data_IF_014531232894
#
_entry.id   IF_014531232894
#
_cell.length_a   1.000
_cell.length_b   1.000
_cell.length_c   1.000
_cell.angle_alpha   90.00
_cell.angle_beta   90.00
_cell.angle_gamma   90.00
#
_symmetry.space_group_name_H-M   'P 1'
#
loop_
_entity.id
_entity.type
_entity.pdbx_description
1 polymer ?
#
# COMPACT_ATOMS: atom_id res chain seq x y z
N UNK A 1 4.51 -8.71 -21.01
CA UNK A 1 4.45 -10.09 -19.99
C UNK A 1 3.24 -10.93 -20.02
N UNK A 2 2.77 -12.10 -20.68
CA UNK A 2 1.59 -13.16 -20.78
C UNK A 2 1.68 -14.03 -19.49
N UNK A 3 0.81 -14.27 -18.62
CA UNK A 3 0.80 -15.68 -17.55
C UNK A 3 -0.34 -16.52 -18.36
N UNK A 4 0.26 -17.75 -18.64
CA UNK A 4 -0.70 -18.75 -19.14
C UNK A 4 -1.57 -19.17 -17.72
N UNK A 5 -2.41 -18.90 -18.07
CA UNK A 5 -3.41 -19.22 -16.90
C UNK A 5 -3.36 -20.89 -16.15
N UNK A 6 -2.79 -21.85 -16.66
CA UNK A 6 -1.78 -23.64 -15.86
C UNK A 6 -1.13 -23.24 -15.25
N UNK A 7 -0.33 -21.67 -15.62
CA UNK A 7 1.02 -21.25 -14.04
C UNK A 7 0.37 -20.34 -12.86
N UNK A 8 -0.79 -19.74 -13.37
CA UNK A 8 -1.27 -19.39 -12.20
C UNK A 8 -1.38 -19.71 -10.36
N UNK A 9 -0.88 -19.79 -9.56
CA UNK A 9 -0.71 -20.16 -8.54
C UNK A 9 -1.54 -19.72 -7.46
N UNK A 10 -2.66 -21.25 -7.37
CA UNK A 10 -3.82 -21.18 -6.16
C UNK A 10 -4.04 -20.02 -5.81
N UNK A 11 -5.13 -19.80 -5.60
CA UNK A 11 -5.37 -18.34 -4.69
C UNK A 11 -5.03 -16.63 -5.57
N UNK A 12 -4.17 -16.92 -6.52
CA UNK A 12 -4.02 -15.69 -7.66
C UNK A 12 -4.64 -15.77 -8.60
N UNK A 13 -4.98 -14.77 -9.34
CA UNK A 13 -5.58 -14.39 -10.33
C UNK A 13 -4.46 -13.33 -11.50
N UNK A 14 -4.80 -13.59 -12.81
CA UNK A 14 -4.36 -12.34 -13.67
C UNK A 14 -5.68 -11.62 -14.56
N UNK A 15 -6.71 -12.22 -13.80
CA UNK A 15 -8.09 -11.62 -14.78
C UNK A 15 -8.09 -10.30 -14.81
N UNK A 16 -8.40 -9.45 -15.89
CA UNK A 16 -7.99 -8.01 -15.83
C UNK A 16 -9.26 -7.25 -15.26
N UNK A 17 -10.37 -7.97 -15.17
CA UNK A 17 -11.50 -7.55 -14.79
C UNK A 17 -11.55 -7.60 -13.20
N UNK A 18 -10.45 -7.86 -12.87
CA UNK A 18 -10.64 -7.74 -10.91
C UNK A 18 -9.27 -7.00 -11.01
N UNK A 19 -8.53 -6.31 -11.85
CA UNK A 19 -7.71 -5.30 -11.74
C UNK A 19 -8.37 -3.96 -12.21
N UNK A 20 -9.32 -4.05 -12.85
CA UNK A 20 -10.22 -2.84 -12.99
C UNK A 20 -10.44 -1.55 -12.16
N UNK A 21 -9.82 -0.63 -12.53
CA UNK A 21 -9.77 0.45 -11.42
C UNK A 21 -8.75 0.69 -10.93
N UNK A 22 -7.80 -0.38 -10.83
CA UNK A 22 -6.24 -0.64 -10.12
C UNK A 22 -5.22 -0.44 -10.99
N UNK A 23 -4.02 0.67 -10.31
CA UNK A 23 -3.08 0.75 -10.85
C UNK A 23 -3.27 1.92 -12.96
N UNK A 24 -4.81 2.58 -12.53
CA UNK A 24 -5.34 3.21 -13.75
C UNK A 24 -3.73 4.66 -13.34
N UNK A 25 -3.95 5.63 -14.26
CA UNK A 25 -3.12 6.85 -14.41
C UNK A 25 -3.59 7.19 -12.15
N UNK A 26 -4.71 7.66 -12.22
CA UNK A 26 -5.12 8.47 -11.42
C UNK A 26 -5.45 7.62 -10.04
N UNK A 27 -5.32 6.11 -9.62
CA UNK A 27 -5.44 5.18 -9.23
C UNK A 27 -4.89 5.72 -7.70
N UNK A 28 -5.34 5.69 -6.73
CA UNK A 28 -4.41 5.37 -4.86
C UNK A 28 -3.68 4.55 -5.57
N UNK A 29 -3.30 3.45 -6.09
CA UNK A 29 -2.44 2.80 -6.29
C UNK A 29 -1.28 2.73 -7.20
N UNK A 30 -1.41 3.56 -7.82
CA UNK A 30 -0.77 4.14 -9.40
C UNK A 30 0.16 5.35 -8.40
N UNK A 31 -0.51 6.29 -7.70
CA UNK A 31 -0.14 7.51 -7.06
C UNK A 31 0.67 6.82 -5.81
N UNK A 32 1.06 5.68 -4.99
CA UNK A 32 1.28 4.88 -3.97
C UNK A 32 2.33 4.44 -4.75
N UNK A 33 2.00 3.66 -6.02
CA UNK A 33 3.73 3.10 -6.65
C UNK A 33 4.62 4.63 -7.01
N UNK A 34 4.03 5.57 -7.56
CA UNK A 34 4.76 6.63 -7.90
C UNK A 34 5.76 7.59 -6.76
N UNK A 35 4.80 7.26 -5.39
CA UNK A 35 5.46 7.98 -4.17
C UNK A 35 6.71 7.08 -3.95
N UNK A 36 6.85 5.62 -4.07
CA UNK A 36 8.13 4.66 -4.01
C UNK A 36 8.40 4.83 -5.44
N UNK A 37 9.11 5.55 -6.04
CA UNK A 37 9.98 5.69 -7.04
C UNK A 37 9.27 4.33 -8.21
N UNK A 38 8.40 3.98 -8.48
CA UNK A 38 8.25 3.24 -9.30
C UNK A 38 7.88 4.05 -10.45
N UNK A 39 7.49 3.79 -12.02
CA UNK A 39 7.36 4.42 -12.59
C UNK A 39 6.42 3.35 -13.85
N UNK A 40 5.31 4.50 -14.46
CA UNK A 40 4.36 2.86 -15.24
C UNK A 40 4.02 1.61 -14.62
N UNK A 41 3.53 1.37 -13.42
CA UNK A 41 3.45 -0.04 -13.01
C UNK A 41 2.75 -1.02 -13.54
N UNK A 42 2.67 -2.01 -14.02
CA UNK A 42 1.78 -2.56 -14.36
C UNK A 42 1.35 -4.34 -13.68
N UNK A 43 0.20 -4.37 -13.14
CA UNK A 43 -0.37 -5.25 -12.81
C UNK A 43 -0.43 -6.58 -13.71
N UNK A 44 0.56 -8.01 -12.47
CA UNK A 44 0.78 -8.92 -12.96
C UNK A 44 -0.17 -9.99 -12.60
N UNK A 45 -0.42 -9.91 -11.08
CA UNK A 45 -1.15 -11.08 -10.41
C UNK A 45 -2.38 -10.08 -9.28
N UNK A 46 -3.07 -10.63 -8.83
CA UNK A 46 -3.89 -10.28 -7.28
C UNK A 46 -4.04 -11.55 -6.81
N UNK A 47 -4.06 -11.19 -5.06
CA UNK A 47 -5.15 -12.57 -4.45
C UNK A 47 -6.42 -12.21 -5.01
N UNK A 48 -6.78 -13.79 -4.57
CA UNK A 48 -8.74 -13.83 -5.28
C UNK A 48 -9.36 -13.50 -4.34
N UNK A 49 -10.59 -13.41 -4.32
CA UNK A 49 -11.12 -12.32 -2.96
C UNK A 49 -11.41 -13.65 -1.84
N UNK A 50 -11.41 -15.07 -1.99
CA UNK A 50 -12.14 -16.31 -1.77
C UNK A 50 -10.85 -16.17 -0.95
N UNK A 51 -9.83 -15.87 -0.43
CA UNK A 51 -8.71 -15.88 0.14
C UNK A 51 -8.69 -15.30 1.37
N UNK A 52 -9.40 -13.93 1.07
CA UNK A 52 -9.23 -13.06 2.37
C UNK A 52 -7.92 -11.82 2.04
N UNK A 53 -6.99 -12.41 1.48
CA UNK A 53 -5.48 -11.80 1.11
C UNK A 53 -6.15 -10.73 -0.08
N UNK A 54 -5.36 -9.32 0.50
CA UNK A 54 -5.43 -8.31 -0.65
C UNK A 54 -3.81 -7.94 -1.42
N UNK A 55 -3.21 -9.10 -1.48
CA UNK A 55 -1.99 -8.93 -1.39
C UNK A 55 -1.47 -8.80 -3.63
N UNK A 56 -0.78 -7.86 -4.04
CA UNK A 56 -0.77 -7.97 -5.70
C UNK A 56 0.77 -7.85 -6.20
N UNK A 57 1.00 -8.52 -7.24
CA UNK A 57 2.39 -8.18 -8.04
C UNK A 57 1.85 -7.47 -9.08
N UNK A 58 2.85 -6.25 -8.79
CA UNK A 58 3.50 -5.50 -10.01
C UNK A 58 4.77 -5.51 -10.64
N UNK A 59 4.81 -5.29 -12.04
CA UNK A 59 6.30 -4.87 -12.92
C UNK A 59 6.41 -3.88 -12.96
N UNK A 60 8.00 -3.50 -13.01
CA UNK A 60 8.08 -1.65 -13.60
C UNK A 60 10.02 -2.35 -13.57
N UNK A 61 9.71 -1.65 -15.26
CA UNK A 61 11.33 -1.07 -15.41
C UNK A 61 12.63 -2.61 -15.55
N UNK A 62 11.61 -3.92 -16.09
CA UNK A 62 12.24 -4.81 -15.57
C UNK A 62 12.25 -5.73 -13.85
N UNK A 63 11.44 -4.98 -13.43
CA UNK A 63 11.85 -5.30 -11.78
C UNK A 63 10.38 -5.89 -11.25
N UNK A 64 10.29 -7.02 -10.40
CA UNK A 64 8.80 -6.81 -9.62
C UNK A 64 8.85 -6.52 -8.34
N UNK A 65 7.61 -6.18 -7.80
CA UNK A 65 6.72 -5.44 -6.67
C UNK A 65 5.70 -6.49 -6.14
N UNK A 66 5.93 -6.79 -4.73
CA UNK A 66 4.58 -7.38 -4.10
C UNK A 66 4.15 -6.12 -3.20
N UNK A 67 2.99 -6.02 -2.99
CA UNK A 67 2.09 -4.79 -2.42
C UNK A 67 0.63 -5.53 -1.75
N UNK A 68 0.18 -4.88 -0.62
CA UNK A 68 -1.56 -5.04 -0.30
C UNK A 68 -1.79 -3.84 -0.01
N UNK A 69 -3.28 -4.26 -0.82
CA UNK A 69 -4.02 -2.90 -1.10
C UNK A 69 -4.73 -2.38 0.56
N UNK A 70 -4.33 -3.38 1.68
CA UNK A 70 -4.79 -2.34 2.80
C UNK A 70 -3.75 -1.39 3.47
N UNK A 71 -2.46 -1.71 2.94
CA UNK A 71 -1.25 -1.06 3.47
C UNK A 71 -0.55 -0.07 2.72
N UNK A 72 0.20 0.72 3.19
CA UNK A 72 0.83 2.07 2.00
C UNK A 72 2.38 1.32 2.05
N UNK A 73 2.81 0.40 1.95
CA UNK A 73 3.44 -0.85 1.64
C UNK A 73 4.07 -1.42 0.44
N UNK A 74 5.18 -0.69 -0.09
CA UNK A 74 5.58 -1.83 -1.60
C UNK A 74 7.21 -2.59 -1.21
N UNK A 75 7.22 -3.40 -1.76
CA UNK A 75 8.70 -4.38 -1.69
C UNK A 75 8.82 -5.02 -2.96
N UNK A 76 10.28 -4.34 -2.94
CA UNK A 76 11.29 -4.99 -3.91
C UNK A 76 10.79 -6.81 -4.08
N UNK A 77 10.44 -7.64 -5.02
CA UNK A 77 10.81 -8.90 -5.00
C UNK A 77 12.30 -9.06 -5.38
N UNK A 78 13.67 -9.40 -4.61
CA UNK A 78 15.05 -9.38 -4.67
C UNK A 78 15.33 -10.81 -5.08
N UNK A 79 14.85 -11.68 -4.58
CA UNK A 79 14.47 -13.26 -5.49
C UNK A 79 13.53 -13.67 -5.24
N UNK A 80 12.70 -14.76 -5.80
CA UNK A 80 13.71 -14.48 -7.27
C UNK A 80 13.84 -13.56 -8.27
N UNK A 81 14.31 -13.69 -9.16
CA UNK A 81 14.19 -12.47 -10.25
C UNK A 81 13.66 -12.29 -11.37
N UNK A 82 13.48 -13.70 -11.82
CA UNK A 82 12.65 -14.14 -13.14
C UNK A 82 11.02 -14.39 -12.83
N UNK A 83 9.99 -13.74 -13.70
CA UNK A 83 9.01 -14.24 -13.51
C UNK A 83 8.73 -15.86 -13.28
N UNK A 84 8.63 -16.58 -14.11
CA UNK A 84 8.39 -18.25 -13.79
C UNK A 84 8.73 -18.74 -12.43
N UNK A 85 10.54 -18.16 -11.71
CA UNK A 85 10.54 -18.52 -10.54
C UNK A 85 9.82 -17.67 -9.74
N UNK A 86 9.35 -16.48 -9.40
CA UNK A 86 8.25 -15.90 -8.79
C UNK A 86 7.11 -16.76 -9.02
N UNK A 87 6.62 -17.51 -9.62
CA UNK A 87 5.33 -17.56 -10.15
C UNK A 87 5.40 -19.18 -9.45
N UNK A 88 6.80 -20.40 -9.67
CA UNK A 88 6.85 -21.57 -8.95
C UNK A 88 6.84 -21.04 -7.13
N UNK A 89 7.77 -19.98 -6.74
CA UNK A 89 7.91 -19.67 -5.26
C UNK A 89 6.67 -19.66 -4.56
N UNK A 90 5.50 -18.48 -5.70
CA UNK A 90 4.29 -18.08 -5.45
C UNK A 90 2.97 -19.74 -4.80
N UNK A 91 3.11 -20.92 -5.62
CA UNK A 91 2.89 -21.62 -6.13
C UNK A 91 3.22 -22.67 -4.90
N UNK A 92 4.81 -22.88 -4.56
CA UNK A 92 5.12 -23.95 -3.67
C UNK A 92 5.07 -23.34 -2.01
N UNK A 93 5.27 -22.08 -2.09
CA UNK A 93 5.72 -21.81 -0.90
C UNK A 93 4.94 -20.43 -0.15
N UNK A 94 4.25 -20.01 -1.35
CA UNK A 94 3.45 -18.85 -0.70
C UNK A 94 4.30 -17.65 -1.03
N UNK A 95 3.65 -16.54 -0.67
CA UNK A 95 4.31 -15.00 -0.92
C UNK A 95 5.16 -14.48 0.29
N UNK A 96 5.46 -15.86 1.64
CA UNK A 96 6.76 -15.62 2.18
C UNK A 96 7.57 -16.13 1.76
N UNK A 97 7.61 -17.23 0.77
CA UNK A 97 8.61 -17.37 0.11
C UNK A 97 9.35 -16.52 -0.66
N UNK A 98 9.17 -15.57 -0.95
CA UNK A 98 9.69 -14.31 -1.90
C UNK A 98 10.49 -13.51 -0.63
N UNK A 99 12.02 -13.86 -0.95
CA UNK A 99 12.42 -12.35 -0.58
C UNK A 99 12.75 -11.12 -1.03
N UNK A 100 11.64 -10.36 -0.07
CA UNK A 100 11.29 -9.07 -0.50
C UNK A 100 12.15 -7.79 0.12
N UNK A 101 12.23 -6.58 0.10
CA UNK A 101 13.07 -5.16 0.36
C UNK A 101 11.90 -4.31 0.37
N UNK A 102 11.69 -3.76 1.60
CA UNK A 102 10.82 -2.62 1.63
C UNK A 102 11.42 -1.54 0.55
N UNK A 103 10.46 -1.10 -0.48
CA UNK A 103 11.05 0.26 -0.81
C UNK A 103 11.05 1.18 -0.12
N UNK A 104 11.67 2.64 0.00
CA UNK A 104 11.23 3.51 0.50
C UNK A 104 10.44 5.00 0.01
N UNK A 105 9.33 5.59 0.50
CA UNK A 105 8.85 6.14 -0.58
C UNK A 105 10.05 7.17 -0.70
N UNK A 106 10.09 8.02 -2.24
CA UNK A 106 10.77 8.99 -2.24
C UNK A 106 10.25 10.30 -1.84
N UNK A 107 10.54 10.80 -0.53
CA UNK A 107 10.87 11.93 -0.50
C UNK A 107 10.26 13.12 -1.71
N UNK A 108 9.50 13.25 -2.38
CA UNK A 108 9.31 14.69 -2.82
C UNK A 108 8.99 15.64 -2.14
N UNK A 109 9.90 16.64 -2.32
CA UNK A 109 9.95 18.27 -1.83
C UNK A 109 8.96 18.48 -1.96
N UNK A 110 7.57 18.32 -1.38
CA UNK A 110 6.38 19.13 -1.69
C UNK A 110 6.84 20.59 -1.27
N UNK A 111 7.30 21.46 -1.81
CA UNK A 111 7.44 23.30 -1.68
C UNK A 111 6.48 22.56 -0.62
N UNK A 112 6.88 23.50 0.71
CA UNK A 112 5.38 23.30 1.64
C UNK A 112 4.36 24.34 1.31
N UNK A 113 3.28 23.85 0.66
CA UNK A 113 2.18 24.51 1.07
C UNK A 113 2.00 25.42 2.41
N UNK A 114 2.58 26.20 2.05
CA UNK A 114 2.55 27.44 3.04
C UNK A 114 1.00 26.90 3.51
N UNK A 115 0.93 26.19 4.70
CA UNK A 115 -0.14 26.65 6.28
C UNK A 115 -0.17 28.03 5.75
N UNK A 116 -1.02 28.72 5.71
CA UNK A 116 -1.67 30.02 6.12
C UNK A 116 -2.34 29.90 7.20
N UNK A 117 -1.59 29.99 8.38
CA UNK A 117 -1.68 29.40 9.39
C UNK A 117 -2.86 30.34 9.96
N UNK A 118 -3.94 29.83 9.76
CA UNK A 118 -5.56 30.54 9.89
C UNK A 118 -4.98 30.88 12.01
N UNK A 119 -4.94 32.27 12.01
CA UNK A 119 -4.77 32.87 13.26
C UNK A 119 -5.72 32.99 14.03
N UNK A 120 -6.02 32.27 14.72
CA UNK A 120 -7.04 32.35 16.31
C UNK A 120 -8.47 32.64 15.78
N UNK A 121 -9.01 31.90 15.85
CA UNK A 121 -10.89 32.49 15.86
C UNK A 121 -11.34 30.95 16.92
N UNK A 122 -11.29 31.43 17.99
CA UNK A 122 -11.79 31.30 19.48
C UNK A 122 -12.14 29.89 19.86
N UNK A 123 -11.97 28.85 20.73
CA UNK A 123 -12.63 28.01 21.53
C UNK A 123 -13.64 28.26 22.18
N UNK A 124 -15.11 27.48 22.21
CA UNK A 124 -15.49 27.75 23.21
C UNK A 124 -15.21 27.62 24.91
N UNK A 125 -15.34 28.26 25.31
CA UNK A 125 -14.28 28.16 27.11
C UNK A 125 -15.31 27.27 27.38
N UNK A 126 -15.00 26.56 28.22
CA UNK A 126 -15.84 25.29 28.89
C UNK A 126 -15.45 26.31 30.55
N UNK A 127 -16.21 26.65 31.30
CA UNK A 127 -15.94 27.20 32.33
C UNK A 127 -15.28 25.90 33.49
N UNK A 128 -14.70 25.63 34.10
CA UNK A 128 -13.37 24.74 34.87
C UNK A 128 -13.80 25.40 36.05
N UNK A 129 -15.30 24.53 37.22
CA UNK A 129 -15.50 24.61 38.32
C UNK A 129 -14.79 23.96 39.24
N UNK A 130 -14.22 24.91 39.41
CA UNK A 130 -12.71 24.81 40.71
C UNK A 130 -13.40 25.01 41.87
N UNK A 131 -12.89 24.21 42.97
CA UNK A 131 -13.28 24.39 44.84
C UNK A 131 -14.53 24.50 44.81
N UNK A 132 -15.01 23.63 45.74
CA UNK A 132 -15.85 23.55 47.16
C UNK A 132 -14.84 23.53 47.98
N UNK A 133 -14.86 25.15 49.08
CA UNK A 133 -14.12 25.03 50.05
C UNK A 133 -15.07 24.19 51.18
N UNK A 134 -14.10 23.27 52.04
CA UNK A 134 -14.92 22.56 52.88
C UNK A 134 -14.79 23.63 54.03
N UNK A 135 -16.05 24.22 54.86
CA UNK A 135 -16.62 24.73 56.07
C UNK A 135 -16.84 23.97 57.22
N UNK A 136 -15.28 23.41 58.14
CA UNK A 136 -15.88 23.26 59.21
C UNK A 136 -16.11 23.84 60.23
N UNK A 137 -17.47 23.82 60.93
CA UNK A 137 -17.85 24.11 62.39
C UNK A 137 -17.79 25.65 63.01
N UNK A 138 -18.84 25.97 63.56
CA UNK A 138 -19.04 26.34 65.06
C UNK A 138 -20.17 26.17 65.93
#
# INVERSE_FOLDING_TARGET
METPVEDIPKGWTNDPALFEGFFVYDSAEAQRARRHGIKDPKPLLMTTPDTGDMGYIITSEGRFYWGDLMIDHIAEITRPRTWPEILRVLATKGDKGLRKKLVRPVVVDEEPWEEEMVAEGQAPSVPSSTDVPSTSEK
#
